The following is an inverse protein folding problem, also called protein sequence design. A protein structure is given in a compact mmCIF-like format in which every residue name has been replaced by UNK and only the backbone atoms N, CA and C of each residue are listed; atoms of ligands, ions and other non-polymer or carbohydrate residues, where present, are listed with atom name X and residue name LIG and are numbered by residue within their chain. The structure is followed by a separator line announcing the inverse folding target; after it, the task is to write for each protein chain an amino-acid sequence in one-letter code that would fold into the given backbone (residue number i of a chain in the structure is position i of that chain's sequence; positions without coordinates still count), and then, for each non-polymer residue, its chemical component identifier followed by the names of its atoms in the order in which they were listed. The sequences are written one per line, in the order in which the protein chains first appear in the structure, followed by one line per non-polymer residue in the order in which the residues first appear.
data_IF_844397565335
#
_entry.id   IF_844397565335
#
_cell.length_a   1.000
_cell.length_b   1.000
_cell.length_c   1.000
_cell.angle_alpha   90.00
_cell.angle_beta   90.00
_cell.angle_gamma   90.00
#
_symmetry.space_group_name_H-M   'P 1'
#
loop_
_entity.id
_entity.type
_entity.pdbx_description
1 polymer ?
#
# COMPACT_ATOMS: atom_id res chain seq x y z
N UNK A 1 17.48 -6.67 -8.98
CA UNK A 1 15.88 -6.43 -9.66
C UNK A 1 15.18 -5.61 -8.09
N UNK A 2 14.85 -4.20 -8.36
CA UNK A 2 14.06 -3.99 -7.25
C UNK A 2 13.09 -4.49 -7.29
N UNK A 3 12.04 -4.88 -6.00
CA UNK A 3 11.06 -5.42 -5.72
C UNK A 3 10.39 -4.16 -4.82
N UNK A 4 8.84 -3.84 -5.84
CA UNK A 4 8.15 -2.84 -5.33
C UNK A 4 6.56 -3.11 -5.04
N UNK A 5 6.52 -2.78 -3.40
CA UNK A 5 5.19 -3.05 -2.70
C UNK A 5 4.50 -1.93 -2.77
N UNK A 6 2.87 -1.67 -3.02
CA UNK A 6 2.60 -0.01 -3.25
C UNK A 6 1.36 -0.53 -1.55
N UNK A 7 1.42 0.45 -0.95
CA UNK A 7 0.47 0.75 0.03
C UNK A 7 -0.59 1.56 0.11
N UNK A 8 -1.81 1.38 0.11
CA UNK A 8 -2.92 2.19 0.24
C UNK A 8 -3.73 2.06 1.34
N UNK A 9 -5.20 2.75 1.62
CA UNK A 9 -5.97 2.57 2.32
C UNK A 9 -6.52 4.00 2.94
N UNK A 10 -7.75 3.99 3.24
CA UNK A 10 -8.24 5.10 4.02
C UNK A 10 -7.03 6.30 5.35
N UNK A 11 -7.62 7.47 5.26
CA UNK A 11 -6.65 8.22 6.87
C UNK A 11 -7.38 6.99 7.91
N UNK A 12 -6.28 7.26 8.76
CA UNK A 12 -6.62 6.54 10.16
C UNK A 12 -6.57 4.77 9.94
N UNK A 13 -6.00 4.45 8.79
CA UNK A 13 -6.58 2.71 8.32
C UNK A 13 -5.09 2.14 8.89
N UNK A 14 -4.24 2.84 9.26
CA UNK A 14 -2.75 2.57 10.50
C UNK A 14 -2.30 2.12 9.33
N UNK A 15 -1.65 2.74 8.29
CA UNK A 15 -0.72 2.85 6.78
C UNK A 15 0.46 3.04 7.76
N UNK A 16 0.95 4.02 8.58
CA UNK A 16 2.19 4.11 9.17
C UNK A 16 2.72 3.02 10.20
N UNK A 17 1.69 2.79 10.80
CA UNK A 17 1.92 1.53 11.96
C UNK A 17 1.95 0.41 11.15
N UNK A 18 1.72 0.36 10.01
CA UNK A 18 1.65 -1.12 8.86
C UNK A 18 2.90 -0.89 8.47
N UNK A 19 3.13 0.15 8.03
CA UNK A 19 4.65 0.44 7.49
C UNK A 19 6.04 -0.21 8.23
N UNK A 20 5.73 0.33 9.30
CA UNK A 20 6.81 0.04 10.33
C UNK A 20 7.06 -1.34 10.89
N UNK A 21 5.74 -2.32 11.02
CA UNK A 21 5.58 -4.00 11.04
C UNK A 21 6.79 -4.37 9.71
N UNK A 22 6.16 -3.57 8.56
CA UNK A 22 6.20 -4.41 7.21
C UNK A 22 7.60 -4.31 7.33
N UNK A 23 8.77 -3.25 6.97
CA UNK A 23 9.52 -2.76 7.12
C UNK A 23 10.59 -3.89 7.45
N UNK A 24 10.36 -4.72 8.50
CA UNK A 24 11.03 -4.79 9.55
C UNK A 24 11.47 -6.76 9.10
N UNK A 25 10.22 -7.42 7.79
CA UNK A 25 10.49 -8.25 7.32
C UNK A 25 11.51 -8.31 6.65
N UNK A 26 11.97 -6.89 5.91
CA UNK A 26 13.31 -6.64 4.48
C UNK A 26 14.24 -6.09 5.79
N UNK A 27 14.34 -6.45 6.48
CA UNK A 27 15.62 -5.32 7.52
C UNK A 27 17.05 -6.40 7.04
N UNK A 28 17.18 -7.39 6.32
CA UNK A 28 18.77 -7.38 5.85
C UNK A 28 18.79 -7.18 4.40
N UNK A 29 17.78 -6.09 4.20
CA UNK A 29 17.90 -6.18 2.33
C UNK A 29 18.09 -4.28 2.03
N UNK A 30 18.16 -3.79 1.30
CA UNK A 30 18.52 -2.16 1.17
C UNK A 30 17.30 -1.55 0.48
N UNK A 31 16.87 -1.16 1.40
CA UNK A 31 15.29 -0.24 1.32
C UNK A 31 15.12 0.74 0.94
N UNK A 32 14.33 1.31 0.32
CA UNK A 32 13.90 2.88 -0.39
C UNK A 32 12.30 3.25 -0.13
N UNK A 33 11.73 3.70 0.78
CA UNK A 33 10.40 4.40 0.50
C UNK A 33 10.43 5.86 -0.03
N UNK A 34 8.95 5.65 -0.48
CA UNK A 34 8.74 6.76 -0.84
C UNK A 34 7.26 6.98 -0.78
N UNK A 35 7.37 8.29 0.08
CA UNK A 35 5.99 8.63 0.86
C UNK A 35 5.63 9.90 0.38
N UNK A 36 3.86 9.69 0.32
CA UNK A 36 3.25 10.96 -0.12
C UNK A 36 3.48 12.32 0.37
N UNK A 37 3.09 11.67 1.40
CA UNK A 37 2.72 13.17 2.51
C UNK A 37 3.63 12.46 4.06
N UNK A 38 4.56 13.09 4.45
CA UNK A 38 4.97 13.23 5.47
C UNK A 38 4.36 13.91 6.47
N UNK A 39 3.42 13.69 7.21
CA UNK A 39 2.64 14.51 8.28
C UNK A 39 2.92 14.01 9.39
N UNK A 40 2.41 15.22 10.39
CA UNK A 40 3.38 15.13 11.95
C UNK A 40 3.20 13.81 12.65
N UNK A 41 2.36 12.68 12.12
CA UNK A 41 2.58 11.41 12.66
C UNK A 41 2.97 10.21 11.72
N UNK A 42 4.15 10.67 10.59
CA UNK A 42 4.21 10.24 10.18
C UNK A 42 5.61 8.72 10.93
N UNK A 43 6.47 7.98 9.90
CA UNK A 43 7.10 7.53 9.74
C UNK A 43 8.79 8.25 10.78
N UNK A 44 8.84 7.74 11.57
CA UNK A 44 9.94 8.58 12.52
C UNK A 44 11.44 8.60 11.92
N UNK A 45 11.81 9.96 10.88
CA UNK A 45 13.13 9.77 10.59
C UNK A 45 14.23 9.38 11.24
N UNK A 46 13.99 9.36 12.71
CA UNK A 46 15.11 9.08 13.36
C UNK A 46 15.59 7.48 13.25
N UNK A 47 14.10 6.31 13.30
CA UNK A 47 13.75 5.27 12.89
C UNK A 47 14.75 4.56 11.75
N UNK A 48 14.44 5.46 10.60
CA UNK A 48 14.90 5.52 9.20
C UNK A 48 16.30 5.67 9.27
N UNK A 49 16.84 6.87 9.56
CA UNK A 49 17.98 6.77 9.55
C UNK A 49 19.33 5.88 10.33
N UNK A 50 18.45 5.36 11.42
CA UNK A 50 19.08 4.20 12.32
C UNK A 50 19.06 3.29 11.80
N UNK A 51 18.26 2.54 11.00
CA UNK A 51 17.89 1.41 9.88
C UNK A 51 18.56 1.62 8.67
N UNK A 52 19.04 3.10 8.20
CA UNK A 52 20.24 2.85 7.34
C UNK A 52 19.11 2.93 6.13
N UNK A 53 17.74 3.66 6.39
CA UNK A 53 16.18 2.96 4.90
C UNK A 53 16.71 4.89 4.33
N UNK A 54 16.91 4.86 2.95
CA UNK A 54 16.98 6.04 2.36
C UNK A 54 15.18 6.00 2.11
N UNK A 55 15.08 7.52 2.36
CA UNK A 55 13.24 7.86 2.28
C UNK A 55 12.87 8.93 1.20
N UNK A 56 12.54 9.08 -0.14
CA UNK A 56 12.18 10.50 -0.58
C UNK A 56 10.57 10.32 -0.18
N UNK A 57 10.14 12.21 0.00
CA UNK A 57 9.14 12.49 0.18
C UNK A 57 8.83 13.83 -0.95
N UNK A 58 7.82 13.30 -1.66
CA UNK A 58 7.37 13.82 -2.33
C UNK A 58 6.32 14.99 -2.14
N UNK A 59 6.53 16.41 -1.83
CA UNK A 59 5.72 16.99 -1.16
C UNK A 59 5.03 17.72 -2.23
N UNK A 60 3.76 18.35 -1.37
CA UNK A 60 2.77 19.31 -2.71
C UNK A 60 1.89 18.87 -3.08
N UNK A 61 1.33 17.73 -2.64
CA UNK A 61 -0.50 17.36 -2.62
C UNK A 61 -0.17 16.16 -3.13
N UNK A 62 -1.39 15.07 -3.56
CA UNK A 62 -0.95 13.37 -3.79
C UNK A 62 -0.33 13.63 -5.36
N UNK A 63 0.57 12.90 -5.13
CA UNK A 63 0.91 11.82 -6.50
C UNK A 63 0.41 11.21 -7.36
N UNK A 64 -0.68 10.76 -6.20
CA UNK A 64 -1.56 9.82 -7.16
C UNK A 64 -2.87 10.49 -7.69
N UNK A 65 -3.14 11.64 -7.82
CA UNK A 65 -3.76 13.06 -8.63
C UNK A 65 -2.82 12.62 -9.99
N UNK A 66 -3.84 12.32 -11.06
CA UNK A 66 -3.76 12.14 -12.63
C UNK A 66 -2.38 13.39 -12.44
N UNK A 67 -2.67 14.65 -12.07
CA UNK A 67 -1.58 15.75 -12.83
C UNK A 67 -0.42 15.76 -12.05
N UNK A 68 0.26 14.99 -11.55
CA UNK A 68 1.64 14.29 -10.99
C UNK A 68 2.09 12.96 -10.38
N UNK A 69 1.42 12.35 -11.73
CA UNK A 69 2.33 11.04 -12.01
C UNK A 69 3.27 11.18 -12.70
N UNK A 70 4.02 11.84 -12.87
CA UNK A 70 5.35 12.45 -13.87
C UNK A 70 6.55 12.73 -12.79
N UNK A 71 6.00 13.21 -11.78
CA UNK A 71 6.92 13.34 -10.48
C UNK A 71 7.33 11.69 -9.50
N UNK A 72 5.85 11.01 -9.13
CA UNK A 72 6.42 9.74 -8.80
C UNK A 72 7.16 9.07 -10.29
N UNK A 73 7.35 8.75 -11.01
CA UNK A 73 7.59 8.20 -12.18
C UNK A 73 9.19 9.14 -12.21
N UNK A 74 9.50 10.04 -12.01
CA UNK A 74 10.58 10.34 -11.88
C UNK A 74 11.29 10.26 -10.53
N UNK A 75 10.70 10.28 -9.60
CA UNK A 75 11.41 9.79 -8.46
C UNK A 75 11.66 8.63 -8.36
N UNK A 76 10.79 7.17 -8.71
CA UNK A 76 10.99 5.89 -8.74
C UNK A 76 12.38 6.18 -10.22
N UNK A 77 11.95 6.36 -10.73
CA UNK A 77 13.36 6.75 -11.92
C UNK A 77 15.24 7.07 -11.15
N UNK A 78 14.79 7.31 -10.49
CA UNK A 78 16.67 8.34 -9.36
C UNK A 78 16.23 6.86 -8.44
N UNK A 79 15.89 6.65 -7.82
CA UNK A 79 15.65 5.24 -6.84
C UNK A 79 16.00 4.28 -7.23
N UNK A 80 15.98 3.76 -8.58
CA UNK A 80 16.09 2.60 -9.84
C UNK A 80 17.77 2.69 -9.82
N UNK A 81 18.04 3.47 -9.65
CA UNK A 81 19.52 4.27 -9.98
C UNK A 81 20.26 3.37 -9.09
N UNK A 82 19.94 3.96 -7.33
CA UNK A 82 20.54 3.20 -6.45
C UNK A 82 20.59 1.88 -5.92
N UNK A 83 19.81 1.39 -7.08
CA UNK A 83 19.60 -0.47 -7.19
C UNK A 83 18.82 -0.83 -5.51
N UNK A 84 17.81 -0.43 -4.89
CA UNK A 84 17.65 -1.18 -3.53
C UNK A 84 17.04 -2.14 -4.19
N UNK A 85 17.01 -3.07 -3.10
CA UNK A 85 16.58 -4.83 -2.80
C UNK A 85 14.83 -4.56 -3.16
N UNK A 86 14.71 -3.73 -2.43
CA UNK A 86 13.06 -3.51 -1.44
C UNK A 86 12.90 -1.98 -2.13
N UNK A 87 11.53 -1.46 -2.53
CA UNK A 87 10.45 -0.32 -2.67
C UNK A 87 9.30 -0.45 -2.22
N UNK A 88 9.34 0.53 -0.97
CA UNK A 88 8.03 0.63 -0.89
C UNK A 88 7.26 2.08 -1.14
N UNK A 89 6.29 2.24 -1.87
CA UNK A 89 5.67 3.15 -1.78
C UNK A 89 4.31 3.36 -0.84
N UNK A 90 3.72 4.42 -0.38
CA UNK A 90 2.55 4.89 0.31
C UNK A 90 2.10 5.99 -0.06
N UNK A 91 0.44 5.06 -0.45
CA UNK A 91 -0.36 6.65 -1.07
C UNK A 91 -0.77 7.41 -0.20
N UNK A 92 -1.32 8.65 -0.10
CA UNK A 92 -2.03 9.60 0.84
C UNK A 92 -3.52 7.98 1.20
N UNK A 93 -4.10 8.54 2.01
CA UNK A 93 -5.26 7.83 2.69
C UNK A 93 -6.39 8.60 1.94
N UNK A 94 -6.34 9.81 0.87
CA UNK A 94 -7.60 10.57 -0.10
C UNK A 94 -6.86 10.08 -1.37
N UNK A 95 -6.07 9.81 -1.47
CA UNK A 95 -5.60 9.06 -3.00
C UNK A 95 -6.05 7.76 -3.56
N UNK A 96 -6.14 8.06 -5.06
CA UNK A 96 -6.71 7.06 -5.39
C UNK A 96 -5.50 6.49 -6.40
N UNK A 97 -5.31 5.51 -6.34
CA UNK A 97 -4.06 4.91 -6.64
C UNK A 97 -3.95 3.95 -8.42
N UNK A 98 -5.19 3.72 -8.56
CA UNK A 98 -5.23 3.51 -9.74
C UNK A 98 -4.44 3.50 -11.20
N UNK A 99 -3.90 4.83 -10.94
CA UNK A 99 -3.21 5.12 -11.84
C UNK A 99 -1.69 5.13 -12.01
N UNK A 100 -0.98 4.86 -10.63
CA UNK A 100 -0.15 4.30 -10.05
C UNK A 100 -0.07 2.84 -10.64
N UNK A 101 -1.19 2.35 -10.08
CA UNK A 101 -0.69 0.89 -10.55
C UNK A 101 -0.53 0.52 -11.88
N UNK A 102 -1.58 1.24 -12.95
CA UNK A 102 -1.40 0.92 -14.10
C UNK A 102 0.01 1.75 -14.56
N UNK A 103 0.66 2.46 -14.61
CA UNK A 103 2.09 2.87 -14.79
C UNK A 103 3.31 1.54 -14.17
N UNK A 104 2.95 1.17 -12.82
CA UNK A 104 3.58 0.67 -12.14
C UNK A 104 3.64 -1.34 -13.03
N UNK A 105 2.68 -1.42 -13.79
CA UNK A 105 2.47 -2.70 -14.73
C UNK A 105 3.33 -2.24 -16.07
N UNK A 106 3.69 -1.13 -16.23
CA UNK A 106 4.46 -0.84 -17.23
C UNK A 106 5.61 -1.24 -17.34
N UNK A 107 6.18 -2.79 -17.57
CA UNK A 107 7.60 -3.28 -16.76
C UNK A 107 8.77 -2.97 -17.79
N UNK A 108 8.15 -2.36 -19.21
CA UNK A 108 9.13 -1.60 -19.82
C UNK A 108 9.53 -0.15 -19.77
N UNK A 109 8.76 0.77 -19.03
CA UNK A 109 8.93 2.04 -18.35
C UNK A 109 10.02 2.08 -17.58
N UNK A 110 9.93 1.16 -16.77
CA UNK A 110 10.73 1.06 -15.43
C UNK A 110 12.05 -0.35 -14.98
N UNK A 111 13.10 -0.68 -16.26
CA UNK A 111 13.68 -1.63 -16.27
C UNK A 111 14.17 -2.22 -14.93
N UNK A 112 14.43 -3.67 -14.47
CA UNK A 112 15.24 -3.56 -13.26
C UNK A 112 14.11 -3.47 -12.14
N UNK A 113 12.22 -3.01 -12.35
CA UNK A 113 11.69 -3.34 -11.76
C UNK A 113 10.64 -4.19 -11.38
N UNK A 114 10.45 -4.68 -10.61
CA UNK A 114 9.33 -5.85 -10.22
C UNK A 114 8.08 -5.39 -9.13
N UNK A 115 6.82 -5.30 -10.05
CA UNK A 115 5.82 -4.66 -8.73
C UNK A 115 5.22 -5.74 -8.13
N UNK A 116 5.18 -5.84 -6.67
CA UNK A 116 5.03 -7.10 -6.58
C UNK A 116 3.06 -6.83 -5.55
N UNK A 117 2.63 -5.76 -5.93
CA UNK A 117 1.02 -5.98 -5.88
C UNK A 117 0.72 -4.45 -4.84
N UNK A 118 -0.36 -4.36 -4.29
CA UNK A 118 -0.89 -3.24 -3.79
C UNK A 118 -1.27 -3.78 -2.26
N UNK A 119 -1.44 -3.47 -1.33
CA UNK A 119 -1.71 -3.80 -0.08
C UNK A 119 -2.57 -2.43 0.17
N UNK A 120 -4.14 -2.90 0.50
CA UNK A 120 -4.37 -2.10 0.85
C UNK A 120 -5.49 -2.18 2.88
N UNK A 121 -4.64 -1.35 3.30
CA UNK A 121 -5.17 -1.23 4.66
C UNK A 121 -6.62 -0.29 4.94
N UNK A 122 -7.60 -1.49 5.66
CA UNK A 122 -9.45 -1.03 5.77
C UNK A 122 -9.07 -1.05 7.84
N UNK A 123 -9.74 0.42 8.13
CA UNK A 123 -10.08 0.18 9.46
C UNK A 123 -11.35 -0.27 9.70
N UNK A 124 -11.30 -1.72 10.32
CA UNK A 124 -12.36 -2.06 11.10
C UNK A 124 -13.44 -1.66 11.48
N UNK A 125 -13.18 -0.16 12.36
CA UNK A 125 -14.07 0.76 13.11
C UNK A 125 -15.15 1.52 12.04
N UNK A 126 -14.15 1.73 11.14
CA UNK A 126 -14.71 2.57 10.20
C UNK A 126 -14.87 2.88 9.08
N UNK A 127 -14.51 1.29 8.64
CA UNK A 127 -15.08 0.66 7.49
C UNK A 127 -16.33 0.95 6.66
N UNK A 128 -17.62 0.74 7.87
CA UNK A 128 -18.81 0.52 7.23
C UNK A 128 -19.36 1.88 7.05
N UNK A 129 -18.88 3.09 7.89
CA UNK A 129 -19.05 4.32 7.48
C UNK A 129 -18.27 4.82 5.97
N UNK A 130 -16.88 4.35 5.58
CA UNK A 130 -15.89 5.17 4.84
C UNK A 130 -16.29 4.11 3.31
N UNK A 131 -16.61 3.14 3.75
CA UNK A 131 -17.38 2.16 2.35
C UNK A 131 -18.42 3.02 1.85
N UNK A 132 -19.50 3.44 2.50
CA UNK A 132 -20.53 4.38 2.26
C UNK A 132 -20.28 5.70 1.54
N UNK A 133 -19.43 6.17 2.52
CA UNK A 133 -19.72 8.07 2.15
C UNK A 133 -18.21 8.47 1.57
N UNK A 134 -17.25 7.47 1.37
CA UNK A 134 -16.07 8.01 0.31
C UNK A 134 -15.91 6.99 -0.63
N UNK A 135 -15.64 7.43 -2.13
CA UNK A 135 -15.88 7.28 -3.53
C UNK A 135 -14.04 6.47 -3.47
N UNK A 136 -13.37 6.84 -2.96
CA UNK A 136 -11.53 6.41 -2.69
C UNK A 136 -11.97 5.07 -2.35
N UNK A 137 -12.26 4.83 -0.97
CA UNK A 137 -12.27 3.62 -0.60
C UNK A 137 -12.64 2.51 -1.05
N UNK A 138 -14.17 2.23 -2.32
CA UNK A 138 -13.63 1.21 -3.30
C UNK A 138 -12.89 1.35 -4.38
N UNK A 139 -12.09 2.96 -4.74
CA UNK A 139 -11.63 2.29 -5.83
C UNK A 139 -9.86 1.60 -5.00
N UNK A 140 -9.67 2.02 -3.80
CA UNK A 140 -8.70 1.61 -2.98
C UNK A 140 -8.80 -0.15 -3.32
N UNK A 141 -9.73 -0.22 -2.57
CA UNK A 141 -10.14 -1.93 -2.73
C UNK A 141 -9.81 -2.14 -4.16
N UNK A 142 -10.56 -1.75 -4.71
CA UNK A 142 -10.52 -2.39 -6.21
C UNK A 142 -9.00 -2.61 -6.81
N UNK A 143 -8.39 -1.50 -6.57
CA UNK A 143 -6.50 -1.86 -7.39
C UNK A 143 -5.80 -2.84 -6.52
N UNK A 144 -6.30 -3.41 -5.64
CA UNK A 144 -5.45 -4.22 -4.16
C UNK A 144 -5.62 -5.36 -5.03
N UNK A 145 -4.02 -5.73 -4.55
CA UNK A 145 -3.65 -7.08 -4.54
C UNK A 145 -4.08 -8.21 -3.34
N UNK A 146 -4.16 -7.42 -2.06
CA UNK A 146 -4.55 -7.64 -0.48
C UNK A 146 -5.30 -6.64 -0.06
N UNK A 147 -5.69 -7.34 0.63
CA UNK A 147 -6.70 -6.27 1.72
C UNK A 147 -6.34 -7.25 3.14
N UNK A 148 -6.42 -5.98 3.87
CA UNK A 148 -5.69 -5.89 5.44
C UNK A 148 -6.76 -5.34 6.47
N UNK A 149 -7.93 -5.94 6.87
CA UNK A 149 -8.67 -5.33 7.76
C UNK A 149 -8.21 -5.32 9.59
N UNK A 150 -7.56 -4.09 9.15
CA UNK A 150 -6.74 -3.65 10.84
C UNK A 150 -7.39 -2.90 11.82
N UNK A 151 -7.18 -3.44 12.85
CA UNK A 151 -7.82 -2.65 14.38
C UNK A 151 -8.94 -3.91 14.77
N UNK A 152 -8.96 -5.21 14.74
CA UNK A 152 -9.75 -6.16 14.50
C UNK A 152 -9.92 -6.11 15.75
N UNK A 153 -9.16 -5.68 16.87
CA UNK A 153 -9.62 -6.13 18.15
C UNK A 153 -10.30 -4.87 18.60
N UNK A 154 -10.56 -3.79 18.14
CA UNK A 154 -11.44 -2.20 18.15
C UNK A 154 -12.96 -2.77 17.92
N UNK A 155 -13.57 -3.85 17.29
CA UNK A 155 -14.79 -4.59 16.74
C UNK A 155 -15.19 -6.02 17.28
N UNK A 156 -16.50 -6.05 17.17
CA UNK A 156 -17.22 -7.19 17.30
C UNK A 156 -16.97 -7.78 16.12
N UNK A 157 -16.88 -9.77 16.74
CA UNK A 157 -16.87 -10.38 15.82
C UNK A 157 -17.86 -10.74 14.80
N UNK A 158 -19.06 -10.23 15.03
CA UNK A 158 -20.41 -9.83 14.21
C UNK A 158 -19.77 -8.57 13.11
N UNK A 159 -19.66 -7.77 13.56
CA UNK A 159 -19.48 -6.80 12.46
C UNK A 159 -18.33 -6.92 11.36
N UNK A 160 -17.22 -7.79 12.31
CA UNK A 160 -15.79 -8.31 11.09
C UNK A 160 -17.08 -9.34 9.85
N UNK A 161 -17.50 -10.13 10.54
CA UNK A 161 -18.24 -11.08 9.23
C UNK A 161 -19.18 -10.01 8.27
N UNK A 162 -19.84 -8.87 8.77
CA UNK A 162 -20.34 -7.98 8.40
C UNK A 162 -19.30 -7.39 7.20
N UNK A 163 -18.41 -6.85 7.39
CA UNK A 163 -17.66 -6.26 6.60
C UNK A 163 -16.62 -7.29 5.78
N UNK A 164 -16.42 -8.66 6.00
CA UNK A 164 -16.20 -9.60 5.15
C UNK A 164 -17.14 -9.81 4.08
N UNK A 165 -18.83 -9.97 4.22
CA UNK A 165 -19.51 -10.09 3.56
C UNK A 165 -19.56 -8.98 2.30
N UNK A 166 -19.15 -7.76 2.90
CA UNK A 166 -19.42 -6.70 1.46
C UNK A 166 -17.89 -6.94 1.35
N UNK A 167 -17.09 -6.87 1.32
CA UNK A 167 -16.21 -6.97 0.67
C UNK A 167 -15.47 -8.29 -0.39
N UNK A 168 -16.15 -9.23 0.35
CA UNK A 168 -16.79 -10.76 -0.35
C UNK A 168 -17.09 -10.12 -1.81
N UNK A 169 -18.10 -9.53 -1.47
CA UNK A 169 -19.33 -8.87 -2.47
C UNK A 169 -18.69 -8.17 -3.45
N UNK A 170 -17.94 -7.37 -2.71
CA UNK A 170 -17.33 -6.09 -3.65
C UNK A 170 -16.27 -6.89 -4.88
N UNK A 171 -14.95 -7.68 -4.03
CA UNK A 171 -14.04 -8.72 -4.38
C UNK A 171 -14.01 -10.04 -4.21
N UNK A 172 -14.76 -10.93 -4.93
CA UNK A 172 -14.77 -12.41 -4.26
C UNK A 172 -13.65 -13.08 -4.05
N UNK A 173 -13.01 -12.78 -5.17
CA UNK A 173 -10.88 -13.48 -5.22
C UNK A 173 -10.16 -12.86 -4.45
N UNK A 174 -10.25 -11.67 -3.83
CA UNK A 174 -9.44 -10.70 -3.50
C UNK A 174 -9.01 -11.06 -1.81
N UNK A 175 -7.77 -11.68 -1.46
CA UNK A 175 -6.88 -12.15 -0.29
C UNK A 175 -7.01 -11.18 0.86
N UNK A 176 -8.23 -11.39 2.05
CA UNK A 176 -8.46 -10.75 3.16
C UNK A 176 -8.17 -11.04 4.01
N UNK A 177 -6.99 -10.62 4.90
CA UNK A 177 -6.51 -10.63 6.52
C UNK A 177 -7.21 -9.81 7.46
N UNK A 178 -7.32 -10.59 8.48
CA UNK A 178 -7.81 -9.57 9.99
C UNK A 178 -6.29 -9.35 10.85
N UNK A 179 -6.30 -8.17 10.91
CA UNK A 179 -5.06 -7.85 11.99
C UNK A 179 -4.92 -6.67 12.55
N UNK A 180 -4.24 -6.57 13.90
CA UNK A 180 -4.57 -5.76 14.82
C UNK A 180 -2.94 -4.72 14.97
N UNK A 181 -2.76 -3.61 15.01
CA UNK A 181 -1.50 -3.21 15.05
C UNK A 181 -0.91 -3.28 13.68
N UNK A 182 -1.36 -3.39 12.53
CA UNK A 182 -0.48 -3.40 11.22
C UNK A 182 0.69 -4.76 10.95
N UNK A 183 0.22 -5.74 11.70
CA UNK A 183 0.75 -6.97 11.92
C UNK A 183 0.76 -7.51 10.47
N UNK A 184 1.72 -7.83 9.96
CA UNK A 184 1.48 -8.99 8.71
C UNK A 184 2.07 -10.36 9.33
N UNK A 185 1.91 -11.37 8.42
CA UNK A 185 2.20 -12.56 7.92
C UNK A 185 3.11 -12.99 6.99
N UNK A 186 4.21 -13.62 7.08
CA UNK A 186 5.57 -13.23 5.37
C UNK A 186 4.58 -14.08 4.41
N UNK A 187 3.71 -14.99 4.69
CA UNK A 187 3.17 -15.95 4.16
C UNK A 187 1.91 -15.15 3.26
N UNK A 188 1.43 -13.74 3.72
CA UNK A 188 0.45 -13.35 3.04
C UNK A 188 0.89 -12.64 1.74
N UNK A 189 1.99 -12.30 1.61
CA UNK A 189 2.75 -11.66 0.63
C UNK A 189 2.81 -12.68 -0.72
N UNK A 190 3.23 -13.99 0.10
CA UNK A 190 3.22 -15.27 -1.53
C UNK A 190 1.48 -15.36 -2.07
N UNK A 191 0.49 -14.72 -1.40
CA UNK A 191 -0.76 -14.21 -1.93
C UNK A 191 -0.97 -13.81 -2.84
N UNK A 192 -0.45 -12.46 -2.74
CA UNK A 192 0.08 -11.59 -3.76
C UNK A 192 0.64 -11.48 -4.99
N UNK A 193 1.77 -12.83 -5.08
CA UNK A 193 2.80 -12.95 -5.93
C UNK A 193 1.37 -13.62 -7.17
N UNK A 194 0.57 -14.47 -6.91
CA UNK A 194 -0.07 -14.60 -8.17
C UNK A 194 -0.61 -14.22 -8.91
N UNK A 195 -0.36 -13.67 -10.03
CA UNK A 195 -0.63 -12.74 -11.12
C UNK A 195 -2.75 -13.00 -11.08
N UNK A 196 -2.95 -12.27 -10.94
CA UNK A 196 -4.35 -12.05 -11.86
C UNK A 196 -3.89 -12.24 -13.41
N UNK A 197 -4.06 -13.16 -14.05
CA UNK A 197 -3.86 -12.93 -15.00
C UNK A 197 -5.23 -12.82 -15.56
N UNK A 198 -5.98 -12.17 -15.81
CA UNK A 198 -7.61 -12.23 -16.34
C UNK A 198 -7.19 -10.40 -16.28
N UNK A 199 -7.53 -9.01 -17.06
CA UNK A 199 -8.30 -8.53 -17.66
C UNK A 199 -7.65 -7.95 -18.56
N UNK A 200 -7.09 -7.86 -19.72
CA UNK A 200 -6.94 -7.32 -21.06
C UNK A 200 -8.83 -7.54 -21.65
N UNK A 201 -9.18 -6.31 -21.82
CA UNK A 201 -10.38 -6.68 -22.57
C UNK A 201 -10.64 -4.64 -22.36
#
# INVERSE_FOLDING_TARGET
MSRLYLITGFLGAGKTTFLKQFMKQFSSERMHIIVNEFGKEGIDGELLSELGIALDEINNGSIFCSCRLDKFENVLQQVLQEKPDVIIAEASGLSDPTNVKKILNQREKFPGLEYMGCVCLLDARQFPKVYETAVVVKKQIQVSDLLLLNKKDLVKTEEIEQIQKILKAHRPDLPLHMTSYGMMEERWLQEMQKPNLETEE
#
